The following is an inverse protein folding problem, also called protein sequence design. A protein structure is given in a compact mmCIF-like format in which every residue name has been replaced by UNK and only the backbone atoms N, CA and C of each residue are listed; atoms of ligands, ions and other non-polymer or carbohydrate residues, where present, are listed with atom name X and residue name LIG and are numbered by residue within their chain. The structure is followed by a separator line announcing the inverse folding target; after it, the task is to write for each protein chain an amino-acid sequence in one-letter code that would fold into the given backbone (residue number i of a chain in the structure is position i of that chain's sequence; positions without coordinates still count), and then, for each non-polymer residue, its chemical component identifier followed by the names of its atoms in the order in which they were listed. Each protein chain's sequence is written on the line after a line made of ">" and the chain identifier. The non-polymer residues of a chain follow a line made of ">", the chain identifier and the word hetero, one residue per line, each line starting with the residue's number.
data_IF_827725611674
#
_entry.id   IF_827725611674
#
_cell.length_a   1.000
_cell.length_b   1.000
_cell.length_c   1.000
_cell.angle_alpha   90.00
_cell.angle_beta   90.00
_cell.angle_gamma   90.00
#
_symmetry.space_group_name_H-M   'P 1'
#
loop_
_entity.id
_entity.type
_entity.pdbx_description
1 polymer ?
#
# COMPACT_ATOMS: atom_id res chain seq x y z
N UNK A 1 31.81 1.01 -16.28
CA UNK A 1 31.87 -0.45 -16.31
C UNK A 1 30.30 -0.96 -15.88
N UNK A 2 30.41 -2.26 -16.15
CA UNK A 2 29.10 -2.89 -15.55
C UNK A 2 29.44 -4.26 -14.96
N UNK A 3 29.15 -4.24 -13.41
CA UNK A 3 29.54 -5.40 -12.77
C UNK A 3 27.96 -6.38 -12.49
N UNK A 4 28.30 -7.64 -12.88
CA UNK A 4 27.41 -8.56 -12.58
C UNK A 4 27.12 -9.07 -11.51
N UNK A 5 26.40 -9.09 -10.61
CA UNK A 5 25.91 -9.35 -9.79
C UNK A 5 24.24 -10.67 -9.75
N UNK A 6 24.21 -10.93 -8.29
CA UNK A 6 22.95 -12.11 -8.24
C UNK A 6 21.60 -11.33 -8.23
N UNK A 7 21.52 -9.95 -8.38
CA UNK A 7 20.65 -9.29 -8.29
C UNK A 7 20.55 -8.43 -9.64
N UNK A 8 21.46 -8.56 -10.53
CA UNK A 8 21.12 -8.17 -11.95
C UNK A 8 22.82 -7.22 -11.99
N UNK A 9 22.69 -6.83 -13.31
CA UNK A 9 23.97 -6.12 -14.06
C UNK A 9 23.88 -4.57 -13.49
N UNK A 10 25.05 -4.36 -12.52
CA UNK A 10 25.01 -2.93 -12.46
C UNK A 10 26.36 -1.84 -12.67
N UNK A 11 25.96 -1.01 -13.16
CA UNK A 11 26.56 0.58 -13.93
C UNK A 11 27.37 1.48 -13.07
N UNK A 12 28.92 1.14 -12.87
CA UNK A 12 29.44 1.80 -11.86
C UNK A 12 30.62 2.60 -12.89
N UNK A 13 30.86 3.94 -12.71
CA UNK A 13 31.81 4.26 -13.12
C UNK A 13 31.86 6.19 -13.01
N UNK A 14 33.62 6.61 -12.79
CA UNK A 14 33.87 7.86 -12.47
C UNK A 14 32.98 9.15 -12.64
N UNK A 15 31.95 9.61 -11.82
CA UNK A 15 30.97 11.06 -12.48
C UNK A 15 32.15 11.98 -12.63
N UNK A 16 32.09 12.46 -13.60
CA UNK A 16 33.21 14.12 -13.69
C UNK A 16 32.04 14.96 -13.01
N UNK A 17 32.75 15.27 -12.07
CA UNK A 17 32.16 16.79 -10.77
C UNK A 17 31.97 17.66 -11.94
N UNK A 18 30.67 18.27 -11.98
CA UNK A 18 30.46 19.92 -11.64
C UNK A 18 30.18 19.89 -10.15
N UNK A 19 30.79 21.21 -9.93
CA UNK A 19 30.81 21.66 -8.90
C UNK A 19 29.50 21.72 -8.41
N UNK A 20 29.09 21.53 -6.91
CA UNK A 20 28.58 21.53 -5.81
C UNK A 20 28.55 20.70 -4.91
N UNK A 21 28.96 21.01 -3.87
CA UNK A 21 28.78 20.56 -2.49
C UNK A 21 27.50 20.00 -1.72
N UNK A 22 27.12 18.67 -2.59
CA UNK A 22 26.02 18.34 -1.77
C UNK A 22 26.70 17.15 -1.23
N UNK A 23 26.54 16.82 -0.07
CA UNK A 23 26.96 15.45 0.43
C UNK A 23 25.30 14.65 0.08
N UNK A 24 25.54 13.78 -0.01
CA UNK A 24 24.40 13.07 -0.68
C UNK A 24 24.63 12.05 -0.25
N UNK A 25 23.72 11.86 0.96
CA UNK A 25 23.13 10.81 1.78
C UNK A 25 22.80 9.12 1.40
N UNK A 26 23.51 8.86 0.79
CA UNK A 26 22.63 7.79 0.26
C UNK A 26 22.56 6.47 1.12
N UNK A 27 21.38 6.36 2.05
CA UNK A 27 20.68 5.10 2.76
C UNK A 27 20.56 3.93 1.85
N UNK A 28 21.81 3.06 1.39
CA UNK A 28 21.83 2.06 1.22
C UNK A 28 20.95 1.20 1.13
N UNK A 29 19.72 0.45 0.62
CA UNK A 29 19.68 -0.55 0.00
C UNK A 29 18.74 -1.14 1.38
N UNK A 30 18.98 -0.70 2.35
CA UNK A 30 18.26 -1.68 3.82
C UNK A 30 16.36 -1.00 4.28
N UNK A 31 16.38 0.30 3.30
CA UNK A 31 14.88 1.09 4.48
C UNK A 31 14.20 0.15 3.17
N UNK A 32 14.12 0.45 2.13
CA UNK A 32 13.57 -0.18 1.06
C UNK A 32 13.27 -1.35 0.63
N UNK A 33 13.76 -2.30 1.36
CA UNK A 33 13.89 -3.67 1.45
C UNK A 33 13.07 -3.75 2.48
N UNK A 34 12.97 -3.02 3.66
CA UNK A 34 12.37 -3.33 5.33
C UNK A 34 11.01 -2.89 4.92
N UNK A 35 10.89 -1.69 3.90
CA UNK A 35 9.41 -1.18 3.81
C UNK A 35 8.80 -2.20 2.98
N UNK A 36 9.72 -2.73 1.67
CA UNK A 36 8.75 -3.92 0.92
C UNK A 36 8.51 -5.29 1.87
N UNK A 37 9.30 -5.55 2.66
CA UNK A 37 8.67 -6.90 3.80
C UNK A 37 7.99 -6.59 4.50
N UNK A 38 7.46 -5.05 5.05
CA UNK A 38 6.58 -4.64 5.55
C UNK A 38 5.25 -4.56 4.87
N UNK A 39 5.36 -4.18 3.69
CA UNK A 39 4.24 -4.44 2.83
C UNK A 39 3.94 -6.27 2.20
N UNK A 40 4.78 -6.95 2.18
CA UNK A 40 4.48 -8.34 2.11
C UNK A 40 4.65 -9.14 3.31
N UNK A 41 4.46 -9.06 4.41
CA UNK A 41 4.46 -9.64 5.74
C UNK A 41 3.28 -9.41 5.82
N UNK A 42 2.15 -9.10 5.42
CA UNK A 42 1.04 -8.36 5.61
C UNK A 42 0.08 -9.13 4.48
N UNK A 43 0.75 -9.25 3.33
CA UNK A 43 -0.03 -10.27 2.39
C UNK A 43 0.71 -12.13 2.40
N UNK A 44 -0.08 -12.72 1.98
CA UNK A 44 -0.36 -14.29 2.01
C UNK A 44 1.60 -14.83 1.47
N UNK A 45 2.24 -15.41 2.59
CA UNK A 45 3.24 -15.83 1.55
C UNK A 45 3.13 -16.54 0.31
N UNK A 46 3.93 -16.62 -0.44
CA UNK A 46 3.33 -17.97 -1.56
C UNK A 46 4.01 -19.20 -0.92
N UNK A 47 3.17 -20.00 -0.46
CA UNK A 47 3.67 -21.30 -0.26
C UNK A 47 4.30 -21.95 -1.64
N UNK A 48 5.19 -22.32 -1.44
CA UNK A 48 6.42 -23.15 -2.41
C UNK A 48 6.20 -24.38 -2.80
N UNK A 49 5.40 -24.68 -1.91
CA UNK A 49 4.71 -26.39 -2.20
C UNK A 49 3.23 -26.30 -2.70
N UNK A 50 2.78 -27.15 -3.78
CA UNK A 50 1.34 -26.96 -4.74
C UNK A 50 1.13 -27.63 -3.32
N UNK A 51 -0.33 -27.09 -2.78
CA UNK A 51 -1.08 -27.86 -1.97
C UNK A 51 -2.20 -29.30 -2.22
N UNK A 52 -2.41 -29.79 -1.87
CA UNK A 52 -2.97 -31.39 -2.22
C UNK A 52 -4.33 -30.77 -3.25
N UNK A 53 -5.02 -29.61 -2.98
CA UNK A 53 -6.00 -29.29 -3.97
C UNK A 53 -5.51 -28.24 -5.28
N UNK A 54 -4.37 -28.16 -5.29
CA UNK A 54 -3.84 -27.53 -6.66
C UNK A 54 -3.09 -28.74 -7.07
N UNK A 55 -2.33 -29.99 -6.84
CA UNK A 55 -2.33 -31.19 -7.58
C UNK A 55 -3.38 -31.79 -7.88
N UNK A 56 -4.67 -31.85 -7.36
CA UNK A 56 -5.71 -32.56 -7.68
C UNK A 56 -6.49 -31.99 -9.07
N UNK A 57 -6.21 -30.41 -8.87
CA UNK A 57 -6.88 -29.66 -10.14
C UNK A 57 -5.83 -29.70 -11.06
N UNK A 58 -4.76 -29.86 -11.14
CA UNK A 58 -3.73 -29.94 -12.39
C UNK A 58 -3.94 -31.38 -12.58
N UNK A 59 -4.23 -32.46 -12.12
CA UNK A 59 -4.38 -33.54 -12.69
C UNK A 59 -5.49 -33.40 -13.33
N UNK A 60 -6.76 -32.85 -12.80
CA UNK A 60 -7.99 -33.08 -13.34
C UNK A 60 -8.00 -32.52 -14.76
N UNK A 61 -6.99 -31.40 -14.68
CA UNK A 61 -6.86 -30.64 -15.98
C UNK A 61 -6.91 -30.92 -17.00
N UNK A 62 -5.39 -31.82 -16.70
CA UNK A 62 -4.97 -32.82 -18.01
C UNK A 62 -5.70 -34.17 -18.68
N UNK A 63 -5.98 -34.29 -17.67
CA UNK A 63 -7.55 -35.66 -17.96
C UNK A 63 -8.80 -35.20 -18.55
N UNK A 64 -8.94 -33.80 -18.36
CA UNK A 64 -10.55 -33.15 -18.57
C UNK A 64 -10.41 -32.34 -19.86
N UNK A 65 -9.21 -31.18 -20.51
CA UNK A 65 -9.39 -30.17 -20.90
C UNK A 65 -9.06 -31.07 -22.39
N UNK A 66 -10.14 -30.09 -23.67
CA UNK A 66 -9.61 -30.47 -24.92
C UNK A 66 -9.48 -28.75 -25.34
N UNK A 67 -9.16 -28.83 -26.97
CA UNK A 67 -9.82 -28.00 -27.89
C UNK A 67 -10.91 -28.31 -28.52
N UNK A 68 -12.09 -27.54 -28.98
CA UNK A 68 -12.89 -27.23 -29.97
C UNK A 68 -12.43 -27.40 -31.10
N UNK A 69 -13.58 -27.23 -32.41
CA UNK A 69 -13.37 -27.32 -34.11
C UNK A 69 -12.78 -25.83 -34.19
N UNK A 70 -12.81 -25.01 -33.52
CA UNK A 70 -12.74 -23.33 -33.26
C UNK A 70 -11.93 -23.23 -32.82
N UNK A 71 -10.40 -23.94 -31.75
CA UNK A 71 -9.53 -23.55 -31.36
C UNK A 71 -9.86 -23.11 -29.57
N UNK A 72 -11.12 -23.43 -29.18
CA UNK A 72 -11.42 -22.96 -27.91
C UNK A 72 -11.03 -24.14 -27.24
N UNK A 73 -10.65 -23.41 -25.51
CA UNK A 73 -10.61 -24.64 -24.86
C UNK A 73 -11.32 -24.80 -23.93
N UNK A 74 -11.82 -26.26 -23.73
CA UNK A 74 -12.63 -26.93 -23.04
C UNK A 74 -12.35 -27.26 -22.37
N UNK A 75 -12.61 -27.30 -20.51
CA UNK A 75 -12.40 -28.32 -19.59
C UNK A 75 -13.87 -27.69 -18.58
N UNK A 76 -14.20 -29.26 -18.64
CA UNK A 76 -15.43 -29.64 -17.31
C UNK A 76 -15.48 -28.68 -16.10
N UNK A 77 -16.03 -28.01 -16.18
CA UNK A 77 -15.64 -27.77 -14.56
C UNK A 77 -16.24 -28.63 -13.59
N UNK A 78 -15.77 -28.74 -12.00
CA UNK A 78 -16.00 -29.70 -10.99
C UNK A 78 -17.28 -29.27 -10.32
N UNK A 79 -18.33 -30.19 -9.96
CA UNK A 79 -19.58 -29.64 -9.12
C UNK A 79 -18.91 -29.52 -7.85
N UNK A 80 -17.93 -29.67 -7.36
CA UNK A 80 -17.67 -29.36 -6.17
C UNK A 80 -16.36 -29.00 -6.01
N UNK A 81 -15.72 -27.74 -6.04
CA UNK A 81 -14.15 -27.03 -5.32
C UNK A 81 -14.22 -25.74 -5.39
N UNK A 82 -13.02 -24.92 -4.46
CA UNK A 82 -12.80 -24.48 -4.62
C UNK A 82 -11.35 -23.79 -5.80
N UNK A 83 -11.51 -24.58 -6.54
CA UNK A 83 -10.46 -25.07 -7.56
C UNK A 83 -10.50 -24.32 -8.95
N UNK A 84 -11.72 -24.08 -9.31
CA UNK A 84 -12.56 -23.49 -10.46
C UNK A 84 -11.32 -22.08 -11.08
N UNK A 85 -11.21 -21.21 -10.41
CA UNK A 85 -10.48 -20.22 -10.77
C UNK A 85 -8.73 -20.64 -11.34
N UNK A 86 -8.08 -22.01 -10.17
CA UNK A 86 -7.10 -22.14 -11.07
C UNK A 86 -6.83 -22.81 -12.43
N UNK A 87 -8.06 -23.39 -12.67
CA UNK A 87 -8.56 -24.27 -13.86
C UNK A 87 -8.46 -23.10 -15.16
N UNK A 88 -8.99 -22.14 -14.50
CA UNK A 88 -9.17 -20.80 -15.62
C UNK A 88 -7.83 -20.30 -16.02
N UNK A 89 -7.20 -19.73 -14.86
CA UNK A 89 -5.92 -19.75 -15.11
C UNK A 89 -4.45 -20.78 -15.94
N UNK A 90 -4.91 -21.70 -15.55
CA UNK A 90 -4.26 -22.76 -16.24
C UNK A 90 -4.29 -23.21 -17.73
N UNK A 91 -5.63 -22.81 -18.33
CA UNK A 91 -6.25 -22.93 -19.15
C UNK A 91 -5.22 -21.86 -20.59
N UNK A 92 -4.99 -20.40 -19.76
CA UNK A 92 -4.10 -19.51 -20.03
C UNK A 92 -2.74 -19.80 -20.07
N UNK A 93 -1.91 -20.39 -19.24
CA UNK A 93 -0.67 -20.97 -19.58
C UNK A 93 -0.76 -22.28 -20.27
N UNK A 94 -1.67 -22.92 -20.71
CA UNK A 94 -1.28 -23.99 -21.82
C UNK A 94 -1.94 -23.30 -23.38
N UNK A 95 -2.49 -22.28 -23.35
CA UNK A 95 -2.82 -21.25 -24.50
C UNK A 95 -1.18 -20.56 -24.78
N UNK A 96 -0.36 -20.38 -23.70
CA UNK A 96 0.50 -19.64 -23.74
C UNK A 96 2.27 -20.85 -23.55
N UNK A 97 1.77 -21.69 -23.45
CA UNK A 97 2.79 -23.28 -23.71
C UNK A 97 2.30 -23.47 -25.83
N UNK A 98 1.04 -23.47 -25.97
CA UNK A 98 0.94 -24.11 -27.07
C UNK A 98 1.01 -22.70 -28.37
N UNK A 99 0.22 -21.42 -28.16
CA UNK A 99 0.85 -21.12 -28.92
C UNK A 99 1.66 -19.58 -28.76
N UNK A 100 2.05 -19.12 -27.93
CA UNK A 100 2.95 -18.23 -27.16
C UNK A 100 4.50 -17.93 -28.30
N UNK A 101 4.71 -19.23 -28.64
CA UNK A 101 6.17 -18.97 -29.52
C UNK A 101 6.32 -17.71 -30.17
N UNK A 102 5.32 -17.27 -30.97
CA UNK A 102 5.75 -16.19 -31.60
C UNK A 102 5.05 -14.69 -30.92
N UNK A 103 4.74 -14.98 -29.97
CA UNK A 103 4.12 -13.84 -28.77
C UNK A 103 4.85 -13.65 -27.39
N UNK A 104 6.44 -13.38 -27.30
CA UNK A 104 7.11 -13.48 -26.32
C UNK A 104 6.22 -12.92 -25.00
N UNK A 105 6.22 -11.17 -25.60
CA UNK A 105 5.60 -10.31 -24.28
C UNK A 105 3.99 -10.92 -23.77
N UNK A 106 3.37 -11.30 -24.99
CA UNK A 106 1.93 -11.82 -24.42
C UNK A 106 2.09 -13.19 -24.04
N UNK A 107 3.35 -14.23 -24.21
CA UNK A 107 3.26 -15.27 -23.22
C UNK A 107 3.75 -15.48 -21.74
N UNK A 108 4.86 -14.04 -21.86
CA UNK A 108 4.91 -13.90 -20.37
C UNK A 108 3.85 -13.36 -19.68
N UNK A 109 2.89 -12.68 -19.97
CA UNK A 109 1.95 -11.95 -19.42
C UNK A 109 1.03 -13.16 -19.04
N UNK A 110 0.46 -13.95 -19.93
CA UNK A 110 -0.28 -14.93 -19.67
C UNK A 110 0.08 -15.43 -18.88
N UNK A 111 1.61 -16.01 -18.15
CA UNK A 111 1.94 -16.84 -17.49
C UNK A 111 2.05 -16.03 -15.88
N UNK A 112 2.03 -14.66 -16.40
CA UNK A 112 2.75 -13.90 -14.82
C UNK A 112 1.70 -12.73 -14.72
N UNK A 113 1.24 -12.03 -15.64
CA UNK A 113 0.29 -10.77 -14.87
C UNK A 113 -1.56 -10.91 -15.23
N UNK A 114 -1.68 -12.34 -15.20
CA UNK A 114 -3.32 -12.45 -14.81
C UNK A 114 -3.53 -13.05 -13.11
N UNK A 115 -4.76 -11.95 -12.49
CA UNK A 115 -5.50 -12.31 -11.26
C UNK A 115 -6.39 -12.70 -11.52
N UNK A 116 -6.54 -13.94 -11.80
CA UNK A 116 -8.00 -14.80 -11.68
C UNK A 116 -8.11 -14.17 -13.02
N UNK A 117 -9.42 -12.94 -13.44
CA UNK A 117 -9.89 -12.92 -14.32
C UNK A 117 -9.25 -11.77 -15.13
N UNK A 118 -8.78 -11.12 -14.02
CA UNK A 118 -7.95 -9.38 -14.29
C UNK A 118 -7.01 -9.70 -15.35
N UNK A 119 -6.25 -9.18 -15.92
CA UNK A 119 -5.12 -8.53 -16.38
C UNK A 119 -4.40 -6.94 -15.76
N UNK A 120 -3.40 -7.38 -15.54
CA UNK A 120 -2.94 -6.09 -14.90
C UNK A 120 -1.05 -6.32 -15.35
N UNK A 121 -0.65 -5.74 -16.24
CA UNK A 121 0.83 -5.64 -17.43
C UNK A 121 0.81 -4.44 -17.63
N UNK A 122 2.73 -4.40 -17.90
CA UNK A 122 2.89 -3.10 -18.17
C UNK A 122 4.17 -2.94 -19.24
N UNK A 123 4.88 -2.08 -19.66
CA UNK A 123 6.21 -1.99 -20.57
C UNK A 123 6.47 -0.85 -19.87
N UNK A 124 8.18 -0.81 -20.67
CA UNK A 124 8.76 0.18 -20.37
C UNK A 124 8.81 1.88 -20.78
N UNK A 125 8.26 1.22 -21.75
CA UNK A 125 7.97 2.17 -23.36
C UNK A 125 6.74 2.13 -23.33
N UNK A 126 6.00 3.05 -24.66
CA UNK A 126 5.09 3.31 -25.17
C UNK A 126 4.79 2.25 -26.63
N UNK A 127 6.00 1.93 -27.01
CA UNK A 127 5.95 1.19 -28.13
C UNK A 127 5.96 -0.69 -27.97
N UNK A 128 6.93 -0.69 -26.57
CA UNK A 128 6.58 -2.09 -26.08
C UNK A 128 4.93 -2.49 -25.30
N UNK A 129 4.54 -1.51 -24.66
CA UNK A 129 3.25 -1.69 -24.62
C UNK A 129 2.14 -1.87 -25.70
N UNK A 130 2.08 -1.11 -26.87
CA UNK A 130 1.49 -1.41 -27.92
C UNK A 130 1.88 -2.43 -28.41
N UNK A 131 3.01 -3.32 -28.34
CA UNK A 131 3.20 -4.26 -29.02
C UNK A 131 2.82 -5.66 -27.78
N UNK A 132 2.92 -5.61 -26.92
CA UNK A 132 2.32 -6.15 -25.89
C UNK A 132 0.35 -6.71 -26.12
N UNK A 133 0.15 -5.01 -26.06
CA UNK A 133 -1.67 -5.05 -26.15
C UNK A 133 -1.49 -6.23 -28.00
N UNK A 134 -0.96 -5.84 -28.71
CA UNK A 134 -1.22 -6.70 -30.15
C UNK A 134 -1.20 -8.21 -29.92
N UNK A 135 0.32 -8.38 -28.92
CA UNK A 135 0.41 -10.08 -29.05
C UNK A 135 -1.07 -10.71 -28.09
N UNK A 136 -1.01 -10.00 -26.91
CA UNK A 136 -2.08 -10.45 -26.21
C UNK A 136 -3.66 -10.88 -26.77
N UNK A 137 -3.73 -10.09 -27.40
CA UNK A 137 -4.89 -9.93 -28.59
C UNK A 137 -5.36 -10.85 -29.50
N UNK A 138 -4.39 -11.24 -29.79
CA UNK A 138 -3.55 -12.60 -31.14
C UNK A 138 -3.72 -13.63 -30.48
N UNK A 139 -2.84 -13.91 -29.17
CA UNK A 139 -2.66 -15.17 -28.65
C UNK A 139 -4.11 -15.44 -27.68
N UNK A 140 -4.66 -14.78 -27.27
CA UNK A 140 -5.74 -14.52 -26.54
C UNK A 140 -7.23 -15.02 -27.56
N UNK A 141 -7.44 -14.68 -29.06
CA UNK A 141 -7.79 -14.89 -29.56
C UNK A 141 -7.89 -16.55 -30.35
N UNK A 142 -6.41 -17.02 -30.39
CA UNK A 142 -6.13 -18.16 -30.58
C UNK A 142 -7.05 -19.27 -29.81
N UNK A 143 -7.09 -18.44 -28.50
CA UNK A 143 -7.52 -20.01 -27.24
C UNK A 143 -9.10 -19.29 -27.30
N UNK A 144 -9.58 -18.40 -28.13
CA UNK A 144 -11.32 -18.17 -28.31
C UNK A 144 -11.49 -17.14 -27.27
N UNK A 145 -10.42 -16.52 -26.60
CA UNK A 145 -10.72 -15.53 -25.66
C UNK A 145 -10.64 -13.70 -25.99
N UNK A 146 -11.47 -13.00 -26.04
CA UNK A 146 -11.56 -11.25 -26.23
C UNK A 146 -11.15 -10.53 -24.95
N UNK A 147 -10.39 -9.94 -24.34
CA UNK A 147 -10.37 -9.10 -23.47
C UNK A 147 -11.15 -8.02 -23.59
N UNK A 148 -11.91 -7.43 -23.03
CA UNK A 148 -12.69 -6.12 -22.90
C UNK A 148 -12.55 -5.46 -21.30
N UNK A 149 -12.80 -4.11 -21.42
CA UNK A 149 -12.57 -3.10 -20.33
C UNK A 149 -10.89 -2.86 -20.02
N UNK A 150 -10.51 -2.43 -21.58
CA UNK A 150 -8.83 -2.21 -21.75
C UNK A 150 -9.18 -0.75 -21.36
N UNK A 151 -7.75 -0.29 -20.16
CA UNK A 151 -7.59 0.77 -19.67
C UNK A 151 -5.83 1.06 -19.53
N UNK A 152 -5.48 2.38 -19.38
CA UNK A 152 -3.90 2.51 -19.86
C UNK A 152 -4.13 4.03 -19.07
N UNK A 153 -3.08 4.29 -18.39
CA UNK A 153 -2.25 5.78 -18.17
C UNK A 153 -1.63 6.61 -19.38
N UNK A 154 -1.39 5.43 -21.02
CA UNK A 154 -1.13 6.14 -21.67
C UNK A 154 -2.19 6.04 -22.85
N UNK A 155 -2.85 6.93 -23.25
CA UNK A 155 -3.61 6.61 -24.03
C UNK A 155 -3.72 6.51 -25.56
N UNK A 156 -2.48 6.57 -26.04
CA UNK A 156 -1.75 6.10 -27.31
C UNK A 156 -1.56 4.65 -27.26
N UNK A 157 -1.09 4.03 -26.27
CA UNK A 157 -1.11 2.54 -26.51
C UNK A 157 -2.33 1.74 -26.76
N UNK A 158 -3.88 2.33 -26.33
CA UNK A 158 -5.26 1.88 -27.00
C UNK A 158 -5.65 2.40 -28.10
N UNK A 159 -4.88 3.39 -29.05
CA UNK A 159 -5.17 4.10 -30.17
C UNK A 159 -6.20 2.91 -31.13
N UNK A 160 -5.78 1.28 -31.64
CA UNK A 160 -6.42 0.09 -32.08
C UNK A 160 -7.15 -0.37 -31.42
N UNK A 161 -7.90 0.23 -30.27
CA UNK A 161 -8.82 -0.79 -29.77
C UNK A 161 -10.43 -0.01 -29.91
N UNK A 162 -11.04 -1.04 -29.95
CA UNK A 162 -12.01 -0.41 -30.24
C UNK A 162 -12.94 0.07 -29.20
N UNK A 163 -13.63 1.21 -29.12
CA UNK A 163 -14.21 1.91 -28.09
C UNK A 163 -15.01 0.97 -26.92
N UNK A 164 -15.95 0.10 -27.28
CA UNK A 164 -16.80 -0.70 -26.88
C UNK A 164 -15.89 -1.47 -25.90
N UNK A 165 -15.00 -1.66 -26.08
CA UNK A 165 -13.61 -2.55 -26.00
C UNK A 165 -13.03 -2.01 -24.28
N UNK A 166 -12.92 -0.77 -24.11
CA UNK A 166 -12.24 0.20 -23.33
C UNK A 166 -13.01 0.69 -22.13
N UNK A 167 -12.79 0.75 -20.87
CA UNK A 167 -13.43 1.22 -19.84
C UNK A 167 -13.90 2.41 -20.01
N UNK A 168 -15.48 2.77 -19.84
CA UNK A 168 -16.40 4.34 -19.92
C UNK A 168 -15.69 5.24 -18.61
N UNK A 169 -14.22 5.71 -19.20
CA UNK A 169 -14.21 6.90 -18.21
C UNK A 169 -14.01 7.00 -17.03
N UNK A 170 -13.93 6.62 -15.70
CA UNK A 170 -14.56 6.30 -14.13
C UNK A 170 -12.54 6.18 -13.84
N UNK A 171 -11.94 6.27 -14.60
CA UNK A 171 -10.38 5.64 -13.87
C UNK A 171 -9.60 6.58 -14.35
N UNK A 172 -9.10 7.43 -13.71
CA UNK A 172 -8.51 8.34 -13.99
C UNK A 172 -6.45 8.14 -14.33
N UNK A 173 -6.04 7.12 -14.65
CA UNK A 173 -5.20 6.72 -15.00
C UNK A 173 -4.12 7.44 -15.81
N UNK A 174 -4.33 8.37 -16.25
CA UNK A 174 -3.30 8.87 -17.36
C UNK A 174 -3.06 10.23 -15.68
N UNK A 175 -3.79 10.68 -15.33
CA UNK A 175 -3.46 11.28 -13.54
C UNK A 175 -2.30 10.58 -12.95
N UNK A 176 -2.36 9.37 -13.17
CA UNK A 176 -1.27 8.76 -12.31
C UNK A 176 0.03 9.08 -12.66
N UNK A 177 0.49 8.85 -13.96
CA UNK A 177 1.44 9.00 -14.39
C UNK A 177 2.29 10.59 -14.44
N UNK A 178 1.25 11.71 -13.99
CA UNK A 178 1.52 12.93 -13.44
C UNK A 178 1.97 13.63 -11.98
N UNK A 179 1.54 12.41 -11.35
CA UNK A 179 2.31 12.36 -10.16
C UNK A 179 3.56 12.33 -9.50
N UNK A 180 4.12 13.05 -8.74
CA UNK A 180 5.37 13.45 -8.50
C UNK A 180 5.53 13.59 -7.06
N UNK A 181 6.36 12.36 -6.92
CA UNK A 181 7.01 11.99 -5.37
C UNK A 181 8.17 12.27 -5.27
N UNK A 182 8.58 13.06 -4.02
CA UNK A 182 9.92 13.60 -3.81
C UNK A 182 11.07 12.38 -3.30
N UNK A 183 11.67 11.81 -3.91
CA UNK A 183 12.52 10.57 -3.41
C UNK A 183 13.53 11.27 -1.97
N UNK A 184 13.71 12.44 -1.85
CA UNK A 184 14.34 13.07 -0.84
C UNK A 184 13.37 14.07 -0.10
N UNK A 185 13.25 13.71 1.07
CA UNK A 185 12.17 13.93 1.81
C UNK A 185 13.03 15.14 2.94
N UNK A 186 14.34 14.34 3.33
CA UNK A 186 14.68 15.35 4.54
C UNK A 186 15.43 16.47 4.09
N UNK A 187 15.39 17.39 5.09
CA UNK A 187 15.66 19.05 4.94
C UNK A 187 17.87 18.90 4.97
N UNK A 188 18.07 20.00 5.30
CA UNK A 188 19.71 20.50 5.00
C UNK A 188 20.49 20.07 5.96
N UNK A 189 21.42 19.75 5.92
CA UNK A 189 22.57 18.67 7.03
C UNK A 189 22.48 19.51 7.95
N UNK A 190 22.39 19.17 9.41
CA UNK A 190 22.27 19.55 10.46
C UNK A 190 21.09 20.08 10.83
N UNK A 191 19.78 20.01 9.88
CA UNK A 191 18.44 20.14 10.28
C UNK A 191 18.20 19.39 11.87
N UNK A 192 16.94 19.83 12.55
CA UNK A 192 16.64 18.88 13.79
C UNK A 192 15.54 18.17 12.97
N UNK A 193 15.33 16.84 13.25
CA UNK A 193 14.44 15.90 12.66
C UNK A 193 13.62 15.51 13.28
N UNK A 194 11.82 15.45 13.21
CA UNK A 194 10.92 15.18 13.86
C UNK A 194 9.98 13.94 13.23
N UNK A 195 9.23 13.24 13.68
CA UNK A 195 8.36 12.54 12.76
C UNK A 195 7.17 12.81 13.62
N UNK A 196 6.20 12.80 12.70
CA UNK A 196 4.40 13.05 12.75
C UNK A 196 3.69 12.12 12.39
N UNK A 197 3.49 11.30 13.15
CA UNK A 197 2.58 9.90 12.80
C UNK A 197 0.71 10.15 12.62
N UNK A 198 0.21 10.16 11.80
CA UNK A 198 -1.11 10.69 11.83
C UNK A 198 -1.81 8.94 11.72
N UNK A 199 -2.79 8.61 12.01
CA UNK A 199 -4.15 7.81 11.87
C UNK A 199 -5.53 8.33 11.84
N UNK A 200 -6.27 7.96 10.82
CA UNK A 200 -7.55 7.88 10.82
C UNK A 200 -8.20 6.36 10.00
N UNK A 201 -9.45 6.50 10.30
CA UNK A 201 -10.54 5.56 9.80
C UNK A 201 -11.56 6.10 9.23
N UNK A 202 -12.46 5.37 8.35
CA UNK A 202 -13.49 5.46 7.17
C UNK A 202 -14.80 4.24 7.83
N UNK A 203 -15.93 4.03 7.23
CA UNK A 203 -16.25 2.48 6.98
C UNK A 203 -15.89 1.78 5.73
N UNK A 204 -14.94 2.48 4.77
CA UNK A 204 -14.72 1.79 3.89
C UNK A 204 -13.04 1.48 3.94
N UNK A 205 -12.51 2.30 4.74
CA UNK A 205 -11.09 1.91 4.72
C UNK A 205 -10.29 2.90 6.03
N UNK A 206 -9.05 2.00 7.04
CA UNK A 206 -8.63 2.83 7.41
C UNK A 206 -7.14 2.29 7.68
N UNK A 207 -6.60 3.63 8.02
CA UNK A 207 -5.05 4.35 7.49
C UNK A 207 -4.37 4.93 8.35
N UNK A 208 -2.86 5.05 7.93
CA UNK A 208 -1.76 5.91 8.58
C UNK A 208 -0.48 6.47 7.47
N UNK A 209 -0.32 7.75 8.26
CA UNK A 209 0.57 8.76 6.88
C UNK A 209 1.76 9.47 8.11
N UNK A 210 3.10 9.04 7.83
CA UNK A 210 4.09 9.71 8.80
C UNK A 210 4.83 10.71 7.74
N UNK A 211 4.83 12.14 8.09
CA UNK A 211 5.43 13.01 7.69
C UNK A 211 6.90 13.51 8.66
N UNK A 212 7.96 13.54 7.59
CA UNK A 212 9.19 14.26 8.21
C UNK A 212 9.48 16.20 8.01
N UNK A 213 9.63 16.00 9.60
CA UNK A 213 9.37 17.96 9.77
C UNK A 213 10.75 17.85 9.76
N UNK A 214 11.95 18.88 9.01
CA UNK A 214 12.54 19.20 9.19
C UNK A 214 12.72 20.65 9.56
N UNK A 215 13.84 21.05 10.91
CA UNK A 215 13.82 22.39 11.12
C UNK A 215 15.51 22.97 10.50
N UNK A 216 15.65 23.70 9.65
CA UNK A 216 17.04 23.97 9.04
C UNK A 216 17.76 24.40 10.19
N UNK A 217 18.93 25.04 10.64
CA UNK A 217 19.93 25.84 11.18
C UNK A 217 19.60 27.86 11.06
N UNK A 218 19.16 27.86 9.75
CA UNK A 218 18.25 28.99 9.75
C UNK A 218 16.77 29.15 10.13
N UNK A 219 15.81 28.02 10.90
CA UNK A 219 14.53 27.81 11.15
C UNK A 219 13.89 27.92 10.06
N UNK A 220 14.20 27.63 8.80
CA UNK A 220 13.80 27.11 8.01
C UNK A 220 12.75 25.34 8.25
N UNK A 221 11.64 25.49 7.82
CA UNK A 221 10.89 24.23 8.43
C UNK A 221 10.41 23.56 6.96
N UNK A 222 10.93 22.48 6.71
CA UNK A 222 10.32 21.89 5.77
C UNK A 222 9.43 20.53 6.36
N UNK A 223 8.64 19.89 5.65
CA UNK A 223 7.56 19.01 6.27
C UNK A 223 7.21 18.33 4.93
N UNK A 224 7.84 17.20 4.79
CA UNK A 224 7.55 15.71 3.41
C UNK A 224 7.10 14.74 4.13
N UNK A 225 6.01 14.29 3.02
CA UNK A 225 5.40 12.97 3.41
C UNK A 225 6.60 11.55 3.21
N UNK A 226 6.69 10.81 4.61
CA UNK A 226 7.98 10.08 4.19
C UNK A 226 7.28 8.51 4.07
N UNK A 227 6.01 7.89 4.93
CA UNK A 227 5.19 7.27 4.30
C UNK A 227 4.16 6.84 4.46
N UNK A 228 3.06 6.14 4.11
CA UNK A 228 1.64 6.22 3.99
C UNK A 228 1.41 4.65 4.10
N UNK A 229 0.38 4.41 4.78
CA UNK A 229 -0.27 2.76 4.47
C UNK A 229 -2.05 2.82 4.84
N UNK A 230 -2.53 2.40 4.01
CA UNK A 230 -4.11 1.97 3.98
C UNK A 230 -4.28 0.38 4.36
N UNK A 231 -5.61 0.16 4.69
CA UNK A 231 -6.23 -1.00 5.17
C UNK A 231 -7.91 -0.86 4.22
N UNK A 232 -7.98 -1.53 3.44
CA UNK A 232 -9.56 -1.81 3.69
C UNK A 232 -10.60 -1.96 4.70
N UNK A 233 -11.42 -1.47 5.59
CA UNK A 233 -12.41 -2.21 6.43
C UNK A 233 -12.99 -3.81 6.03
N UNK A 234 -13.57 -4.25 7.31
CA UNK A 234 -13.36 -5.40 7.49
C UNK A 234 -14.49 -5.40 6.48
N UNK A 235 -15.65 -6.56 6.38
CA UNK A 235 -16.80 -6.83 5.90
C UNK A 235 -17.28 -7.34 6.65
N UNK A 236 -16.95 -7.74 8.13
CA UNK A 236 -18.04 -7.63 9.31
C UNK A 236 -17.56 -6.18 9.66
N UNK A 237 -18.90 -5.80 10.28
CA UNK A 237 -19.19 -3.76 10.79
C UNK A 237 -18.70 -4.65 12.10
N UNK A 238 -17.76 -3.76 12.17
CA UNK A 238 -17.34 -3.18 13.64
C UNK A 238 -17.54 -1.19 13.70
N UNK A 239 -17.40 -1.21 15.30
CA UNK A 239 -17.49 0.33 15.15
C UNK A 239 -16.60 1.23 14.69
N UNK A 240 -16.99 2.34 14.22
CA UNK A 240 -16.06 3.03 13.90
C UNK A 240 -14.85 4.02 15.03
N UNK A 241 -15.16 3.88 16.36
CA UNK A 241 -13.79 3.90 17.32
C UNK A 241 -12.59 2.65 17.20
N UNK A 242 -13.27 1.45 16.80
CA UNK A 242 -12.27 0.20 16.84
C UNK A 242 -11.97 0.43 15.23
N UNK A 243 -12.17 0.69 14.63
CA UNK A 243 -11.72 1.23 13.17
C UNK A 243 -10.28 2.19 13.26
N UNK A 244 -10.56 3.45 13.77
CA UNK A 244 -9.95 3.88 14.44
C UNK A 244 -8.86 3.65 14.94
N UNK A 245 -9.13 2.84 15.80
CA UNK A 245 -7.91 1.97 16.91
C UNK A 245 -7.12 1.04 15.93
N UNK A 246 -7.82 0.05 14.83
CA UNK A 246 -7.25 -0.22 13.88
C UNK A 246 -5.91 0.40 12.90
N UNK A 247 -6.54 1.61 12.51
CA UNK A 247 -5.42 2.92 12.90
C UNK A 247 -4.51 3.28 12.96
N UNK A 248 -4.59 3.46 14.41
CA UNK A 248 -3.66 3.70 15.35
C UNK A 248 -2.86 2.36 15.42
N UNK A 249 -2.75 0.73 15.69
CA UNK A 249 -1.89 0.13 15.50
C UNK A 249 -1.35 0.02 13.78
N UNK A 250 -2.44 0.44 12.62
CA UNK A 250 -1.42 0.61 11.75
C UNK A 250 0.01 1.57 11.65
N UNK A 251 -0.59 2.83 11.79
CA UNK A 251 0.51 3.72 12.02
C UNK A 251 1.35 3.38 12.95
N UNK A 252 1.83 2.90 13.87
CA UNK A 252 2.27 2.40 14.85
C UNK A 252 3.20 1.50 14.58
N UNK A 253 2.73 0.46 13.81
CA UNK A 253 3.27 -0.96 13.07
C UNK A 253 4.31 -0.26 11.91
N UNK A 254 3.60 0.91 11.40
CA UNK A 254 4.79 1.63 10.24
C UNK A 254 5.65 2.13 10.25
N UNK A 255 5.75 2.88 11.80
CA UNK A 255 6.76 3.76 12.76
C UNK A 255 7.64 2.95 12.86
N UNK A 256 7.12 1.54 13.61
CA UNK A 256 8.14 0.67 14.04
C UNK A 256 9.39 -0.02 12.82
N UNK A 257 8.72 -0.22 11.50
CA UNK A 257 9.20 -0.45 10.52
C UNK A 257 10.33 0.29 9.65
N UNK A 258 9.61 1.64 10.25
CA UNK A 258 10.65 2.59 9.07
C UNK A 258 11.67 3.05 10.24
N UNK A 259 11.40 3.37 11.71
CA UNK A 259 12.54 3.86 12.63
C UNK A 259 13.72 2.92 12.75
N UNK A 260 14.09 1.77 12.82
CA UNK A 260 14.91 0.87 12.61
C UNK A 260 16.08 1.34 11.62
N UNK A 261 15.52 1.46 10.40
CA UNK A 261 16.56 1.07 9.31
C UNK A 261 16.51 3.05 9.05
N UNK A 262 15.91 4.02 9.35
CA UNK A 262 16.11 5.38 9.43
C UNK A 262 17.53 5.73 9.55
N UNK A 263 18.20 5.30 10.47
CA UNK A 263 19.80 5.32 10.81
C UNK A 263 20.19 7.25 10.57
N UNK A 264 18.60 7.67 10.94
CA UNK A 264 18.85 9.12 11.05
C UNK A 264 18.16 9.33 12.90
N UNK A 265 18.73 10.53 13.60
CA UNK A 265 18.96 11.04 14.48
C UNK A 265 17.52 12.03 14.56
N UNK A 266 16.39 11.58 15.23
CA UNK A 266 15.01 12.27 15.30
C UNK A 266 15.09 12.90 16.61
N UNK A 267 14.66 14.17 16.26
CA UNK A 267 14.83 14.88 17.59
C UNK A 267 13.22 14.66 18.52
N UNK A 268 12.37 14.21 18.04
CA UNK A 268 11.18 13.64 18.43
C UNK A 268 9.82 12.98 17.45
N UNK A 269 9.07 12.41 18.24
CA UNK A 269 8.35 11.49 17.60
C UNK A 269 6.65 11.41 18.34
N UNK A 270 5.68 12.26 17.27
CA UNK A 270 4.44 12.56 17.75
C UNK A 270 3.51 11.83 17.02
N UNK A 271 2.50 10.91 18.04
CA UNK A 271 1.26 10.23 16.96
C UNK A 271 0.22 11.44 17.34
N UNK A 272 -0.65 10.95 16.11
CA UNK A 272 -1.90 11.93 16.12
C UNK A 272 -3.19 11.20 15.57
N UNK A 273 -4.14 11.79 16.50
CA UNK A 273 -5.39 11.11 16.43
C UNK A 273 -6.77 12.22 16.56
N UNK A 274 -7.49 11.84 15.46
CA UNK A 274 -9.06 13.15 16.01
C UNK A 274 -10.30 12.25 16.56
N UNK A 275 -9.73 11.05 16.75
CA UNK A 275 -10.59 10.05 17.85
C UNK A 275 -9.89 10.77 19.29
N UNK A 276 -11.13 11.03 20.11
CA UNK A 276 -11.17 10.79 21.52
C UNK A 276 -11.24 10.02 22.40
N UNK A 277 -11.83 8.95 21.95
CA UNK A 277 -11.97 7.68 22.15
C UNK A 277 -11.12 6.77 22.16
N UNK A 278 -10.24 6.92 20.96
CA UNK A 278 -9.28 6.21 20.61
C UNK A 278 -8.05 6.79 21.46
N UNK A 279 -7.64 8.21 22.06
CA UNK A 279 -7.48 8.61 23.00
C UNK A 279 -7.47 8.17 23.89
N UNK A 280 -8.78 8.77 24.72
CA UNK A 280 -8.72 8.03 26.38
C UNK A 280 -8.61 6.54 26.19
N UNK A 281 -8.71 5.93 25.30
CA UNK A 281 -7.86 3.93 25.23
C UNK A 281 -6.70 3.94 25.53
N UNK A 282 -5.97 4.59 24.63
CA UNK A 282 -4.60 4.70 25.03
C UNK A 282 -3.78 5.41 25.93
N UNK A 283 -4.28 6.18 27.04
CA UNK A 283 -4.03 7.02 27.98
C UNK A 283 -3.97 5.95 29.29
N UNK A 284 -4.75 4.82 29.38
CA UNK A 284 -4.67 3.79 30.10
C UNK A 284 -4.51 2.65 30.02
N UNK A 285 -4.29 2.25 30.91
CA UNK A 285 -3.68 0.76 30.89
C UNK A 285 -4.28 0.01 30.32
N UNK A 286 -4.09 -1.17 29.43
CA UNK A 286 -4.34 -2.06 28.75
C UNK A 286 -5.84 -3.05 29.25
N UNK A 287 -5.54 -3.69 30.44
CA UNK A 287 -6.40 -4.72 30.88
C UNK A 287 -7.82 -4.05 31.45
N UNK A 288 -7.93 -2.76 31.67
CA UNK A 288 -8.92 -1.80 31.90
C UNK A 288 -10.12 -2.13 30.66
N UNK A 289 -9.94 -2.48 29.11
CA UNK A 289 -10.67 -2.61 28.27
C UNK A 289 -10.71 -4.18 27.96
N UNK A 290 -12.20 -4.14 26.80
CA UNK A 290 -12.39 -5.71 26.62
C UNK A 290 -11.23 -6.21 25.80
N UNK A 291 -11.47 -7.75 25.38
CA UNK A 291 -10.33 -8.28 24.70
C UNK A 291 -9.62 -7.59 23.65
N UNK A 292 -11.01 -7.16 22.81
CA UNK A 292 -10.53 -6.75 21.62
C UNK A 292 -9.51 -5.38 21.85
N UNK A 293 -10.19 -4.23 22.33
CA UNK A 293 -9.58 -3.19 22.70
C UNK A 293 -8.51 -3.15 23.48
N UNK A 294 -7.71 -4.20 24.65
CA UNK A 294 -7.04 -4.39 25.25
C UNK A 294 -5.72 -4.69 24.61
N UNK A 295 -6.16 -5.59 23.86
CA UNK A 295 -5.40 -6.36 22.82
C UNK A 295 -4.51 -5.58 21.84
N UNK A 296 -5.34 -4.54 20.90
CA UNK A 296 -4.75 -3.53 20.11
C UNK A 296 -4.03 -1.98 21.29
N UNK A 297 -4.62 -1.69 22.13
CA UNK A 297 -4.18 -0.73 23.62
C UNK A 297 -2.73 -0.91 23.49
N UNK A 298 -2.35 -2.49 24.05
CA UNK A 298 -1.17 -2.91 23.91
C UNK A 298 -0.42 -2.70 23.01
N UNK A 299 -0.44 -3.63 21.87
CA UNK A 299 -0.16 -3.39 20.56
C UNK A 299 0.89 -1.45 20.24
N UNK A 300 -0.37 -0.68 20.41
CA UNK A 300 0.21 0.69 20.06
C UNK A 300 0.82 1.27 21.40
N UNK A 301 1.13 1.07 22.55
CA UNK A 301 2.01 1.19 23.18
C UNK A 301 3.10 0.81 23.62
N UNK A 302 3.07 -1.07 23.10
CA UNK A 302 4.52 -1.17 22.96
C UNK A 302 4.98 -0.56 21.71
N UNK A 303 4.59 -0.58 20.46
CA UNK A 303 5.36 0.18 19.18
C UNK A 303 5.11 1.39 18.83
N UNK A 304 4.61 2.72 19.94
CA UNK A 304 4.74 3.72 19.97
C UNK A 304 5.69 4.78 20.84
N UNK A 305 6.23 3.35 21.77
CA UNK A 305 7.53 3.34 22.60
C UNK A 305 7.71 4.50 23.39
N UNK A 306 6.56 4.83 24.24
CA UNK A 306 6.41 6.01 25.16
C UNK A 306 6.18 7.26 24.28
N UNK A 307 6.58 7.33 23.36
CA UNK A 307 5.80 8.91 22.47
C UNK A 307 4.56 9.49 22.85
N UNK A 308 4.26 11.01 22.39
CA UNK A 308 3.08 11.52 22.75
C UNK A 308 2.33 11.27 21.69
N UNK A 309 0.99 11.01 22.63
CA UNK A 309 -0.15 10.45 21.15
C UNK A 309 -1.55 11.79 21.60
N UNK A 310 -0.96 13.01 21.13
CA UNK A 310 -2.23 13.95 20.56
C UNK A 310 -3.35 14.12 19.62
N UNK A 311 -4.22 14.69 20.32
CA UNK A 311 -5.21 15.23 19.48
C UNK A 311 -5.14 16.45 18.47
N UNK A 312 -5.90 15.53 16.75
CA UNK A 312 -5.78 16.86 15.99
C UNK A 312 -7.28 17.29 15.48
N UNK A 313 -7.88 17.86 15.12
CA UNK A 313 -9.26 18.12 14.56
C UNK A 313 -9.23 17.09 13.40
N UNK A 314 -10.54 16.39 12.95
CA UNK A 314 -10.45 15.96 11.85
C UNK A 314 -10.54 16.48 10.78
N UNK A 315 -10.61 17.66 10.11
CA UNK A 315 -10.57 18.92 9.22
C UNK A 315 -8.67 18.51 9.09
N UNK A 316 -8.24 18.80 10.26
CA UNK A 316 -7.03 19.60 10.02
C UNK A 316 -5.66 17.48 9.95
N UNK A 317 -6.35 16.63 9.76
CA UNK A 317 -5.98 15.25 9.90
C UNK A 317 -5.58 15.04 8.67
N UNK A 318 -4.66 14.73 8.34
CA UNK A 318 -3.73 14.20 6.86
C UNK A 318 -4.51 12.60 6.52
N UNK A 319 -4.65 12.24 7.63
CA UNK A 319 -5.10 10.95 7.59
C UNK A 319 -6.54 10.57 6.79
N UNK A 320 -7.15 11.49 6.79
CA UNK A 320 -8.41 11.44 6.21
C UNK A 320 -8.73 11.05 4.61
N UNK A 321 -6.98 11.67 4.21
CA UNK A 321 -6.82 11.66 2.55
C UNK A 321 -6.84 9.44 2.61
N UNK A 322 -5.86 9.20 3.46
CA UNK A 322 -5.65 7.79 3.53
C UNK A 322 -6.97 6.62 3.61
N UNK A 323 -7.96 7.15 4.83
CA UNK A 323 -9.10 6.03 4.97
C UNK A 323 -10.34 6.55 4.15
N UNK A 324 -10.51 7.53 3.50
CA UNK A 324 -11.25 8.22 2.34
C UNK A 324 -11.13 7.40 1.08
N UNK A 325 -9.91 7.61 0.18
CA UNK A 325 -9.53 7.72 -0.66
C UNK A 325 -9.51 9.39 -0.86
N UNK A 326 -8.94 8.97 -2.78
CA UNK A 326 -8.74 10.42 -2.86
C UNK A 326 -8.82 10.18 -4.54
N UNK A 327 -9.53 10.71 -5.58
CA UNK A 327 -9.19 10.65 -7.10
C UNK A 327 -8.00 10.96 -7.64
N UNK A 328 -7.22 10.19 -8.30
CA UNK A 328 -5.87 10.67 -8.68
C UNK A 328 -5.82 12.25 -8.89
N UNK A 329 -6.87 12.57 -9.77
CA UNK A 329 -6.80 14.26 -10.06
C UNK A 329 -6.62 15.34 -8.92
N UNK A 330 -7.43 14.70 -7.68
CA UNK A 330 -7.07 15.16 -6.42
C UNK A 330 -6.25 15.39 -6.02
N UNK A 331 -5.64 14.18 -5.76
CA UNK A 331 -4.55 13.66 -5.15
C UNK A 331 -3.63 14.64 -5.74
N UNK A 332 -2.84 15.46 -6.92
CA UNK A 332 -2.39 16.00 -7.67
C UNK A 332 -2.18 17.41 -7.29
N UNK A 333 -3.22 18.21 -7.22
CA UNK A 333 -3.77 19.04 -6.33
C UNK A 333 -3.54 19.35 -4.75
N UNK A 334 -3.64 18.58 -3.89
CA UNK A 334 -3.48 18.28 -2.69
C UNK A 334 -2.12 18.39 -2.07
N UNK A 335 -1.69 19.92 -2.47
CA UNK A 335 -0.47 19.77 -1.34
C UNK A 335 -0.45 19.28 -0.02
N UNK A 336 -1.24 19.33 1.28
CA UNK A 336 -1.46 18.91 2.00
C UNK A 336 -0.94 17.46 2.24
N UNK A 337 -1.18 16.29 1.30
CA UNK A 337 -0.96 15.02 1.33
C UNK A 337 0.42 15.16 1.29
N UNK A 338 1.44 15.70 0.61
CA UNK A 338 3.10 15.74 0.10
C UNK A 338 3.57 16.63 1.41
N UNK A 339 3.22 17.86 1.65
CA UNK A 339 3.61 18.82 2.34
C UNK A 339 3.56 18.88 4.01
N UNK A 340 2.43 18.07 4.55
CA UNK A 340 1.68 17.90 5.56
C UNK A 340 0.41 19.36 5.49
N UNK A 341 -0.30 19.18 7.18
CA UNK A 341 -1.01 20.14 7.35
C UNK A 341 0.13 21.33 7.04
N UNK A 342 -0.44 22.89 7.27
CA UNK A 342 0.27 24.19 7.39
C UNK A 342 0.79 24.41 9.11
N UNK A 343 0.01 24.40 9.72
CA UNK A 343 0.27 24.16 10.47
C UNK A 343 1.62 23.28 11.16
N UNK A 344 1.79 22.43 10.71
CA UNK A 344 2.96 21.79 11.44
C UNK A 344 4.48 22.59 10.61
N UNK A 345 4.50 23.19 9.66
CA UNK A 345 5.49 24.60 9.27
C UNK A 345 5.77 25.48 10.32
N UNK A 346 4.88 25.91 11.09
CA UNK A 346 4.95 26.59 12.43
C UNK A 346 5.39 25.96 13.34
N UNK A 347 6.02 26.84 14.48
CA UNK A 347 5.98 26.93 16.07
C UNK A 347 5.47 25.65 16.15
N UNK A 348 5.87 24.53 17.47
CA UNK A 348 5.35 23.83 17.89
C UNK A 348 4.46 24.83 19.25
N UNK A 349 4.63 25.72 19.17
CA UNK A 349 3.77 26.76 20.44
C UNK A 349 2.29 27.17 19.96
N UNK A 350 2.45 26.97 18.23
CA UNK A 350 1.32 27.14 17.65
C UNK A 350 0.42 26.48 17.20
N UNK A 351 0.71 24.99 17.52
CA UNK A 351 -0.12 23.69 17.13
C UNK A 351 -1.33 23.88 18.04
N UNK A 352 -2.48 23.82 17.01
CA UNK A 352 -3.91 23.80 17.78
C UNK A 352 -3.65 21.97 18.06
N UNK A 353 -3.03 21.81 19.08
CA UNK A 353 -3.29 20.16 19.65
C UNK A 353 -3.72 20.85 20.79
N UNK A 354 -4.86 20.38 21.64
CA UNK A 354 -6.04 20.68 22.61
C UNK A 354 -5.02 19.48 23.34
N UNK A 355 -4.71 20.16 24.29
CA UNK A 355 -4.45 19.15 25.76
C UNK A 355 -5.94 18.33 26.09
N UNK A 356 -5.07 17.34 26.07
CA UNK A 356 -6.05 16.08 25.89
C UNK A 356 -7.42 16.73 26.65
N UNK A 357 -8.57 16.46 25.29
CA UNK A 357 -9.52 16.35 26.18
C UNK A 357 -9.93 14.94 27.05
N UNK A 358 -10.02 15.66 28.53
CA UNK A 358 -10.13 14.73 29.22
C UNK A 358 -11.46 14.28 29.09
N UNK A 359 -12.13 13.12 28.45
CA UNK A 359 -13.19 12.16 28.27
C UNK A 359 -13.64 11.77 29.71
N UNK A 360 -15.04 12.17 30.05
CA UNK A 360 -15.05 11.44 31.28
C UNK A 360 -15.24 10.27 31.44
N UNK A 361 -14.91 9.36 32.69
CA UNK A 361 -14.34 8.12 32.62
C UNK A 361 -15.69 7.21 32.28
N UNK A 362 -17.00 7.78 32.09
CA UNK A 362 -17.90 7.04 32.39
C UNK A 362 -18.80 6.75 30.72
N UNK A 363 -18.24 7.82 30.16
CA UNK A 363 -18.85 8.37 28.64
C UNK A 363 -17.44 7.13 27.43
N UNK A 364 -16.30 6.68 28.20
CA UNK A 364 -15.44 5.74 27.51
C UNK A 364 -15.95 4.65 27.43
N UNK A 365 -16.49 3.98 25.98
CA UNK A 365 -16.84 2.86 25.84
C UNK A 365 -15.82 1.73 26.08
N UNK A 366 -16.13 0.10 25.82
CA UNK A 366 -15.67 -0.74 26.10
C UNK A 366 -14.29 -1.01 27.63
N UNK A 367 -15.15 -0.23 28.33
CA UNK A 367 -14.48 -0.55 29.37
C UNK A 367 -14.80 -2.07 30.38
N UNK A 368 -13.85 -2.79 30.95
CA UNK A 368 -14.35 -3.77 31.77
C UNK A 368 -15.34 -3.18 33.06
N UNK A 369 -15.98 -3.88 33.53
CA UNK A 369 -16.76 -3.98 35.33
C UNK A 369 -15.50 -4.58 35.74
N UNK A 370 -14.99 -3.98 36.95
CA UNK A 370 -14.28 -4.17 37.98
C UNK A 370 -14.84 -5.39 38.68
N UNK A 371 -14.64 -6.22 38.70
CA UNK A 371 -15.43 -7.38 39.47
C UNK A 371 -14.31 -8.37 40.48
N UNK A 372 -14.54 -7.20 42.16
CA UNK A 372 -14.10 -7.90 43.07
C UNK A 372 -13.40 -9.31 43.32
N UNK A 373 -12.27 -9.86 43.50
CA UNK A 373 -12.33 -11.37 43.59
C UNK A 373 -13.12 -11.36 45.63
N UNK A 374 -13.93 -11.90 46.06
CA UNK A 374 -13.83 -12.51 47.52
C UNK A 374 -13.35 -14.01 47.64
N UNK A 375 -12.09 -13.39 48.58
CA UNK A 375 -11.67 -14.35 49.33
C UNK A 375 -11.99 -14.73 50.57
N UNK A 376 -12.65 -15.63 51.10
CA UNK A 376 -12.57 -15.60 53.21
C UNK A 376 -11.72 -16.57 53.18
#
# INVERSE_FOLDING_TARGET
>A
MFVNTVFGWIAAGPRQRAVAEASTFCSQVSLEKQIELFFATEEIQPVSSFTQEEKDCEQYFQQQHFRDEEGRYIVKLPFRTSGSCMLATRVLQQLASDEGGSFPLGKKALCADFYVDDLLSGADNDHEAEQLVSELRQLLRKGGFTLKKWNTNRPNVLRGIPKNEKVLSTVQLECISKIKVARHVFGAKGSLVELHCFCDASEAAYGGCIYVRSIGPDGIVKVELLASKSKPAPLKRVSLAKLELCAAVLVSKLYDAIRKPLKIDVSEVIFWSDSTIVLAWLESPPYNWTTYVANRVSQVQDLSKGHKWLHVKGMDNPADDVSRGLFPEELMNKSRWFHGPQWLKQSSSQWVGEQTLKMSPEKVPERRKIVMMVST
#
